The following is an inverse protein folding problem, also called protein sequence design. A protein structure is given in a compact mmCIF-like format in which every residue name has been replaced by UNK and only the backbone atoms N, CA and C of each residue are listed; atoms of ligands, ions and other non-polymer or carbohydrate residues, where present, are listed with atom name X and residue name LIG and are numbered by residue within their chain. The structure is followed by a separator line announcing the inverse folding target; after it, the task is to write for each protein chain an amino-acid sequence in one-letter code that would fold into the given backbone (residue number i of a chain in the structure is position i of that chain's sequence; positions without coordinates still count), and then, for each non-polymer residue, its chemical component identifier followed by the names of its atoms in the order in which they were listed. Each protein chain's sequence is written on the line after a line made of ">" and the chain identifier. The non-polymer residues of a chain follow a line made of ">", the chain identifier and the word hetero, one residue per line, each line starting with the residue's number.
data_IF_850278728336
#
_entry.id   IF_850278728336
#
_cell.length_a   1.000
_cell.length_b   1.000
_cell.length_c   1.000
_cell.angle_alpha   90.00
_cell.angle_beta   90.00
_cell.angle_gamma   90.00
#
_symmetry.space_group_name_H-M   'P 1'
#
loop_
_entity.id
_entity.type
_entity.pdbx_description
1 polymer ?
#
# COMPACT_ATOMS: atom_id res chain seq x y z
N UNK A 1 70.87 -57.46 90.41
CA UNK A 1 71.57 -57.56 89.41
C UNK A 1 71.68 -58.30 88.20
N UNK A 2 72.43 -58.54 86.99
CA UNK A 2 72.54 -59.04 85.66
C UNK A 2 71.28 -58.26 84.86
N UNK A 3 71.66 -57.69 83.72
CA UNK A 3 72.37 -57.38 82.49
C UNK A 3 71.15 -57.74 81.27
N UNK A 4 71.04 -56.75 80.23
CA UNK A 4 72.35 -56.78 78.63
C UNK A 4 71.37 -58.28 78.40
N UNK A 5 71.31 -57.79 76.90
CA UNK A 5 71.53 -57.04 75.96
C UNK A 5 70.28 -57.28 74.87
N UNK A 6 69.90 -56.88 73.37
CA UNK A 6 70.69 -56.06 72.62
C UNK A 6 69.71 -54.86 71.62
N UNK A 7 69.71 -54.21 71.09
CA UNK A 7 69.04 -53.62 70.31
C UNK A 7 69.10 -53.88 68.69
N UNK A 8 68.54 -53.59 68.44
CA UNK A 8 68.68 -53.39 66.38
C UNK A 8 67.69 -52.04 65.81
N UNK A 9 67.17 -50.93 65.49
CA UNK A 9 66.98 -49.91 64.69
C UNK A 9 65.95 -50.23 63.56
N UNK A 10 65.27 -49.93 63.00
CA UNK A 10 65.04 -48.50 63.64
C UNK A 10 63.54 -47.79 61.87
N UNK A 11 62.50 -47.29 62.56
CA UNK A 11 62.14 -46.12 61.99
C UNK A 11 61.29 -45.22 62.71
N UNK A 12 61.54 -43.75 62.67
CA UNK A 12 61.57 -42.64 63.34
C UNK A 12 60.45 -41.51 63.65
N UNK A 13 59.22 -41.97 64.49
CA UNK A 13 58.48 -41.14 65.34
C UNK A 13 57.76 -40.03 64.73
N UNK A 14 57.14 -39.42 65.69
CA UNK A 14 56.18 -38.32 65.89
C UNK A 14 54.25 -38.50 65.55
N UNK A 15 53.56 -38.12 66.39
CA UNK A 15 53.45 -37.76 67.24
C UNK A 15 52.30 -38.07 67.92
N UNK A 16 52.33 -37.48 69.38
CA UNK A 16 51.11 -37.33 70.70
C UNK A 16 49.69 -37.67 70.29
N UNK A 17 48.68 -38.28 70.96
CA UNK A 17 47.21 -38.26 71.53
C UNK A 17 47.05 -36.95 71.49
N UNK A 18 45.83 -36.33 71.55
CA UNK A 18 45.35 -35.35 71.77
C UNK A 18 43.54 -35.33 72.69
N UNK A 19 43.65 -34.84 73.67
CA UNK A 19 42.96 -34.26 74.28
C UNK A 19 42.41 -33.15 73.71
N UNK A 20 40.79 -32.35 73.66
CA UNK A 20 40.02 -31.84 74.56
C UNK A 20 38.87 -31.34 74.41
N UNK A 21 37.92 -30.79 75.18
CA UNK A 21 36.87 -30.49 74.89
C UNK A 21 36.51 -28.76 74.34
N UNK A 22 35.26 -28.75 73.39
CA UNK A 22 34.62 -27.35 73.21
C UNK A 22 33.79 -27.41 72.49
N UNK A 23 31.99 -27.41 73.15
CA UNK A 23 31.58 -25.71 72.80
C UNK A 23 30.98 -25.71 71.23
N UNK A 24 29.99 -25.06 70.99
CA UNK A 24 28.96 -24.06 71.42
C UNK A 24 27.66 -23.75 70.19
N UNK A 25 26.76 -23.78 70.71
CA UNK A 25 25.25 -23.02 70.74
C UNK A 25 25.23 -22.70 68.72
N UNK A 26 23.56 -23.21 69.20
CA UNK A 26 22.77 -21.83 67.84
C UNK A 26 22.07 -22.04 67.00
N UNK A 27 20.91 -21.71 66.63
CA UNK A 27 19.83 -21.04 66.90
C UNK A 27 18.46 -21.02 66.05
N UNK A 28 17.19 -20.97 66.73
CA UNK A 28 16.09 -20.16 66.33
C UNK A 28 15.73 -20.13 64.93
N UNK A 29 14.09 -20.44 64.01
CA UNK A 29 13.92 -20.12 63.12
C UNK A 29 11.93 -19.91 63.64
N UNK A 30 11.17 -19.21 63.68
CA UNK A 30 9.80 -19.27 63.24
C UNK A 30 9.58 -18.53 62.17
N UNK A 31 9.24 -19.77 61.61
CA UNK A 31 8.63 -19.17 59.85
C UNK A 31 7.46 -19.28 59.85
N UNK A 32 6.63 -17.48 59.97
CA UNK A 32 6.08 -17.06 59.63
C UNK A 32 5.83 -17.18 58.11
N UNK A 33 4.67 -18.04 57.85
CA UNK A 33 3.75 -18.63 56.59
C UNK A 33 3.89 -17.47 55.71
N UNK A 34 4.64 -16.46 55.25
CA UNK A 34 4.85 -15.66 53.92
C UNK A 34 3.85 -15.92 52.98
N UNK A 35 2.34 -15.12 52.39
CA UNK A 35 1.66 -15.88 51.60
C UNK A 35 2.72 -14.69 50.81
N UNK A 36 3.18 -15.50 49.60
CA UNK A 36 3.73 -15.07 48.50
C UNK A 36 2.44 -15.32 47.37
N UNK A 37 1.44 -13.96 47.39
CA UNK A 37 0.05 -14.08 47.22
C UNK A 37 0.89 -13.51 45.59
N UNK A 38 0.82 -14.83 44.81
CA UNK A 38 1.14 -14.90 43.10
C UNK A 38 -0.15 -14.33 42.45
N UNK A 39 -0.96 -14.45 43.31
CA UNK A 39 -2.28 -13.78 42.22
C UNK A 39 -3.36 -13.03 42.92
N UNK A 40 -4.01 -11.75 42.86
CA UNK A 40 -4.92 -11.11 43.49
C UNK A 40 -6.22 -11.53 43.36
N UNK A 41 -7.50 -11.95 43.93
CA UNK A 41 -8.50 -12.53 43.75
C UNK A 41 -9.32 -11.07 43.43
N UNK A 42 -9.75 -10.71 42.23
CA UNK A 42 -10.75 -9.87 42.09
C UNK A 42 -12.02 -9.96 42.80
N UNK A 43 -12.66 -9.53 43.42
CA UNK A 43 -14.18 -9.75 43.69
C UNK A 43 -15.13 -8.59 43.06
N UNK A 44 -15.79 -8.52 42.33
CA UNK A 44 -16.99 -7.34 41.76
C UNK A 44 -17.20 -7.88 40.70
N UNK A 45 -18.83 -8.85 41.20
CA UNK A 45 -20.06 -8.81 40.96
C UNK A 45 -21.06 -9.12 39.61
N UNK A 46 -19.81 -9.26 38.68
CA UNK A 46 -20.60 -9.48 37.38
C UNK A 46 -18.83 -10.64 36.30
N UNK A 47 -19.31 -11.71 36.58
CA UNK A 47 -18.21 -13.15 35.70
C UNK A 47 -19.00 -14.17 35.30
N UNK A 48 -19.03 -14.23 34.31
CA UNK A 48 -20.07 -15.28 32.79
C UNK A 48 -18.78 -16.25 32.23
N UNK A 49 -18.32 -17.04 32.52
CA UNK A 49 -17.63 -17.92 31.50
C UNK A 49 -15.78 -18.16 31.76
N UNK A 50 -15.31 -20.14 31.84
CA UNK A 50 -14.59 -20.33 32.64
C UNK A 50 -13.37 -20.15 31.51
N UNK A 51 -12.33 -19.61 32.28
CA UNK A 51 -10.87 -18.81 31.76
C UNK A 51 -10.00 -20.24 31.79
N UNK A 52 -10.05 -20.93 30.18
CA UNK A 52 -9.20 -22.30 29.87
C UNK A 52 -7.93 -21.78 30.13
N UNK A 53 -7.20 -23.35 30.36
CA UNK A 53 -5.88 -23.32 30.24
C UNK A 53 -4.86 -22.47 29.02
N UNK A 54 -3.75 -21.68 29.35
CA UNK A 54 -3.51 -20.68 28.59
C UNK A 54 -3.47 -19.20 28.58
N UNK A 55 -5.44 -18.60 29.11
CA UNK A 55 -5.10 -16.92 29.33
C UNK A 55 -4.33 -17.09 30.16
N UNK A 56 -4.35 -15.17 29.86
CA UNK A 56 -3.55 -14.38 30.90
C UNK A 56 -4.16 -13.31 30.62
N UNK A 57 -4.23 -13.20 31.82
CA UNK A 57 -4.46 -11.53 31.88
C UNK A 57 -3.56 -10.41 32.47
N UNK A 58 -2.74 -9.86 31.90
CA UNK A 58 -1.99 -9.17 32.20
C UNK A 58 -2.48 -7.29 32.99
N UNK A 59 -1.79 -6.88 34.29
CA UNK A 59 -1.98 -5.45 34.86
C UNK A 59 -2.20 -4.36 33.98
N UNK A 60 -1.58 -4.61 33.00
CA UNK A 60 -2.10 -3.32 32.16
C UNK A 60 -3.35 -3.41 31.25
N UNK A 61 -4.01 -4.27 31.50
CA UNK A 61 -5.76 -4.20 31.09
C UNK A 61 -5.64 -5.17 29.79
N UNK A 62 -4.62 -5.66 29.54
CA UNK A 62 -4.81 -6.64 28.52
C UNK A 62 -4.96 -8.31 28.50
N UNK A 63 -6.10 -8.78 27.84
CA UNK A 63 -6.36 -10.19 27.42
C UNK A 63 -5.33 -11.09 26.55
N UNK A 64 -4.65 -11.67 26.93
CA UNK A 64 -4.13 -12.44 26.08
C UNK A 64 -4.57 -14.37 26.27
N UNK A 65 -4.10 -15.16 25.11
CA UNK A 65 -5.14 -16.57 24.78
C UNK A 65 -3.36 -16.97 24.15
N UNK A 66 -3.18 -17.78 25.36
CA UNK A 66 -1.58 -18.11 24.11
C UNK A 66 -0.65 -17.77 25.77
N UNK A 67 0.36 -18.43 25.48
CA UNK A 67 1.74 -18.90 26.38
C UNK A 67 2.41 -17.45 27.16
N UNK A 68 2.86 -17.70 28.44
CA UNK A 68 3.10 -16.67 29.25
C UNK A 68 4.70 -15.83 29.04
N UNK A 69 4.85 -15.04 27.68
CA UNK A 69 5.35 -14.20 27.49
C UNK A 69 4.55 -13.24 26.97
N UNK A 70 5.36 -11.99 26.63
CA UNK A 70 4.77 -10.88 26.03
C UNK A 70 4.56 -11.29 24.36
N UNK A 71 3.48 -11.22 24.09
CA UNK A 71 3.10 -11.59 22.60
C UNK A 71 3.95 -10.76 21.35
N UNK A 72 4.70 -12.01 20.27
CA UNK A 72 5.14 -11.56 19.33
C UNK A 72 4.37 -11.93 18.57
N UNK A 73 5.03 -11.17 17.17
CA UNK A 73 4.74 -11.51 15.79
C UNK A 73 4.56 -12.78 15.74
N UNK A 74 5.10 -13.51 15.98
CA UNK A 74 5.19 -15.60 15.82
C UNK A 74 4.41 -15.86 16.85
N UNK A 75 3.76 -15.31 17.40
CA UNK A 75 2.77 -16.06 18.55
C UNK A 75 1.62 -15.66 18.85
N UNK A 76 1.01 -14.74 18.11
CA UNK A 76 -0.31 -14.29 18.64
C UNK A 76 -1.50 -14.79 17.32
N UNK A 77 -2.35 -16.08 18.27
CA UNK A 77 -3.04 -16.37 17.58
C UNK A 77 -4.49 -16.35 18.77
N UNK A 78 -5.22 -15.27 17.91
CA UNK A 78 -7.00 -15.44 17.83
C UNK A 78 -7.65 -16.39 17.09
N UNK A 79 -6.98 -17.52 17.55
CA UNK A 79 -7.89 -18.23 16.52
C UNK A 79 -9.80 -18.60 17.04
N UNK A 80 -10.49 -18.25 16.24
CA UNK A 80 -11.67 -17.87 16.61
C UNK A 80 -12.97 -18.78 15.41
N UNK A 81 -13.43 -19.95 15.71
CA UNK A 81 -13.84 -21.19 14.56
C UNK A 81 -15.78 -20.05 14.00
N UNK A 82 -15.42 -18.84 14.12
CA UNK A 82 -16.49 -18.27 14.05
C UNK A 82 -16.49 -16.64 14.22
N UNK A 83 -17.34 -15.82 14.05
CA UNK A 83 -17.36 -14.28 13.39
C UNK A 83 -16.95 -13.90 15.26
N UNK A 84 -16.00 -12.62 14.80
CA UNK A 84 -16.10 -11.73 15.56
C UNK A 84 -16.78 -10.94 16.49
N UNK A 85 -17.65 -11.23 16.43
CA UNK A 85 -19.30 -10.12 17.08
C UNK A 85 -18.80 -9.07 17.75
N UNK A 86 -18.45 -7.91 17.21
CA UNK A 86 -18.62 -6.61 18.34
C UNK A 86 -19.66 -6.04 18.33
N UNK A 87 -20.43 -6.21 19.56
CA UNK A 87 -21.68 -5.55 19.65
C UNK A 87 -21.37 -3.74 20.14
N UNK A 88 -20.72 -3.02 19.53
CA UNK A 88 -19.82 -2.14 19.46
C UNK A 88 -19.01 -1.32 18.64
N UNK A 89 -17.51 -0.41 19.31
CA UNK A 89 -16.67 -0.25 17.76
C UNK A 89 -15.62 -1.21 18.37
N UNK A 90 -14.71 -1.67 16.96
CA UNK A 90 -13.25 -2.52 17.14
C UNK A 90 -12.48 -1.56 16.73
N UNK A 91 -11.37 -0.75 18.31
CA UNK A 91 -10.79 0.40 18.31
C UNK A 91 -9.86 -0.17 17.22
N UNK A 92 -9.10 0.24 15.90
CA UNK A 92 -8.38 0.27 15.12
C UNK A 92 -7.61 1.44 14.76
N UNK A 93 -7.47 1.80 16.31
CA UNK A 93 -6.26 2.68 16.19
C UNK A 93 -4.42 2.23 16.86
N UNK A 94 -3.78 2.54 16.28
CA UNK A 94 -3.03 3.47 14.76
C UNK A 94 -3.64 2.34 13.78
N UNK A 95 -3.61 0.86 14.11
CA UNK A 95 -4.00 -0.34 13.10
C UNK A 95 -4.65 -1.32 14.01
N UNK A 96 -5.08 -2.00 13.43
CA UNK A 96 -5.75 -3.77 13.53
C UNK A 96 -4.69 -4.11 12.10
N UNK A 97 -3.98 -5.84 13.26
CA UNK A 97 -3.51 -6.31 12.72
C UNK A 97 -3.86 -7.85 12.47
N UNK A 98 -3.45 -8.29 11.24
CA UNK A 98 -3.77 -9.95 10.89
C UNK A 98 -2.31 -10.22 10.28
N UNK A 99 -2.13 -11.37 11.14
CA UNK A 99 -0.40 -12.34 10.69
C UNK A 99 0.48 -11.28 10.41
N UNK A 100 0.29 -10.13 11.78
CA UNK A 100 1.15 -9.33 11.63
C UNK A 100 1.38 -8.05 10.36
N UNK A 101 0.74 -8.27 9.03
CA UNK A 101 0.47 -7.41 8.78
C UNK A 101 -1.06 -6.27 8.97
N UNK A 102 -0.28 -4.84 8.64
CA UNK A 102 -1.26 -3.93 8.65
C UNK A 102 -2.57 -4.17 7.89
N UNK A 103 -3.82 -4.38 8.30
CA UNK A 103 -4.66 -4.66 7.24
C UNK A 103 -5.61 -3.59 7.07
N UNK A 104 -6.23 -2.59 8.59
CA UNK A 104 -6.63 -1.62 8.79
C UNK A 104 -5.74 -0.43 9.56
N UNK A 105 -5.31 0.84 8.79
CA UNK A 105 -4.86 1.65 9.72
C UNK A 105 -5.40 2.79 9.32
N UNK A 106 -5.71 4.13 10.97
CA UNK A 106 -6.43 5.06 10.91
C UNK A 106 -5.97 6.21 11.60
N UNK A 107 -4.62 6.28 10.78
CA UNK A 107 -3.75 7.89 11.76
C UNK A 107 -4.79 8.93 11.61
N UNK A 108 -3.98 9.80 12.96
CA UNK A 108 -5.29 11.04 12.74
C UNK A 108 -5.09 11.79 11.30
N UNK A 109 -6.37 12.44 11.50
CA UNK A 109 -6.44 13.24 10.01
C UNK A 109 -7.04 12.45 9.32
N UNK A 110 -8.11 11.76 9.26
CA UNK A 110 -9.58 11.44 8.30
C UNK A 110 -8.95 10.49 7.86
N UNK A 111 -7.96 9.49 7.66
CA UNK A 111 -7.12 8.80 6.69
C UNK A 111 -7.81 7.47 6.80
N UNK A 112 -7.83 6.22 5.98
CA UNK A 112 -8.32 5.17 5.91
C UNK A 112 -7.60 4.30 5.27
N UNK A 113 -6.80 3.14 5.78
CA UNK A 113 -5.88 2.35 4.86
C UNK A 113 -5.83 1.25 5.24
N UNK A 114 -6.23 0.33 4.25
CA UNK A 114 -6.16 -1.22 4.23
C UNK A 114 -5.58 -2.04 2.95
N UNK A 115 -4.72 -3.24 3.45
CA UNK A 115 -3.66 -3.94 2.56
C UNK A 115 -1.94 -3.68 3.22
N UNK A 116 -1.27 -4.50 2.71
CA UNK A 116 -0.37 -4.96 3.03
C UNK A 116 0.83 -3.53 2.50
N UNK A 117 1.55 -2.92 2.90
CA UNK A 117 2.58 -1.87 2.88
C UNK A 117 1.91 -0.31 2.55
N UNK A 118 -0.18 -0.10 2.66
CA UNK A 118 -0.95 0.40 2.28
C UNK A 118 -0.30 1.75 3.00
N UNK A 119 0.08 3.10 2.81
CA UNK A 119 0.00 4.54 2.93
C UNK A 119 1.25 4.23 3.95
N UNK A 120 2.11 3.69 3.79
CA UNK A 120 3.22 3.59 4.97
C UNK A 120 4.09 5.00 5.25
N UNK A 121 4.79 5.32 4.34
CA UNK A 121 5.42 6.39 4.62
C UNK A 121 4.49 7.93 4.28
N UNK A 122 3.19 8.04 4.88
CA UNK A 122 2.60 9.11 4.70
C UNK A 122 3.01 9.92 6.53
N UNK A 123 3.27 10.96 6.31
CA UNK A 123 3.82 12.01 7.57
C UNK A 123 2.82 12.70 7.79
N UNK A 124 2.11 13.66 6.51
CA UNK A 124 1.31 14.34 7.43
C UNK A 124 -0.03 14.47 6.27
N UNK A 125 0.01 14.01 5.42
CA UNK A 125 -1.52 14.11 4.08
C UNK A 125 -2.58 13.48 4.82
N UNK A 126 -3.57 14.14 5.14
CA UNK A 126 -4.92 13.88 5.34
C UNK A 126 -5.77 13.55 5.06
N UNK A 127 -7.22 13.19 4.96
CA UNK A 127 -8.35 12.77 4.49
C UNK A 127 -8.48 11.95 3.92
N UNK A 128 -7.46 10.77 3.32
CA UNK A 128 -7.06 9.95 2.31
C UNK A 128 -7.71 8.36 2.79
N UNK A 129 -8.20 8.11 1.30
CA UNK A 129 -8.90 6.51 1.29
C UNK A 129 -7.71 5.54 0.90
N UNK A 130 -7.43 4.57 1.34
CA UNK A 130 -6.32 4.21 0.21
C UNK A 130 -6.43 2.65 0.94
N UNK A 131 -6.50 1.43 -0.45
CA UNK A 131 -7.40 0.39 -0.60
C UNK A 131 -6.57 -0.35 -1.59
N UNK A 132 -5.66 -1.92 -0.67
CA UNK A 132 -4.82 -2.26 -1.72
C UNK A 132 -3.42 -2.31 -1.16
N UNK A 133 -2.73 -3.24 -2.14
CA UNK A 133 -1.05 -4.04 -1.62
C UNK A 133 -0.56 -2.44 -1.96
N UNK A 134 0.06 -1.82 -1.35
CA UNK A 134 1.18 -0.72 -1.55
C UNK A 134 0.40 0.40 -2.34
N UNK A 135 -0.85 0.49 -1.94
CA UNK A 135 -1.89 1.69 -2.34
C UNK A 135 -1.26 3.11 -2.35
N UNK A 136 -0.94 3.91 -2.41
CA UNK A 136 -0.25 5.25 -1.78
C UNK A 136 0.98 4.78 -0.71
N UNK A 137 1.89 3.67 -0.94
CA UNK A 137 2.98 4.03 -0.34
C UNK A 137 3.82 4.93 -0.16
N UNK A 138 4.23 5.68 -0.87
CA UNK A 138 5.17 6.55 -0.95
C UNK A 138 4.71 7.80 -0.69
N UNK A 139 2.51 7.90 -0.65
CA UNK A 139 2.13 9.55 -0.23
C UNK A 139 2.63 9.90 0.84
N UNK A 140 3.67 11.08 0.96
CA UNK A 140 4.07 11.50 2.39
C UNK A 140 3.05 12.51 2.69
N UNK A 141 2.70 13.20 2.09
CA UNK A 141 2.17 15.31 1.96
C UNK A 141 0.59 14.86 1.28
N UNK A 142 -0.22 14.54 0.18
CA UNK A 142 -1.11 14.45 -0.24
C UNK A 142 -2.45 14.08 0.35
N UNK A 143 -3.02 14.55 0.07
CA UNK A 143 -4.78 14.87 0.27
C UNK A 143 -5.82 14.90 0.05
N UNK A 144 -6.80 14.61 0.63
CA UNK A 144 -8.30 14.11 -0.18
C UNK A 144 -8.26 13.17 -1.10
N UNK A 145 -7.10 11.99 -1.10
CA UNK A 145 -7.29 11.20 -2.18
C UNK A 145 -7.96 9.59 -1.96
N UNK A 146 -8.25 8.98 -3.03
CA UNK A 146 -9.01 7.78 -2.80
C UNK A 146 -8.20 6.55 -3.71
N UNK A 147 -7.39 6.42 -3.07
CA UNK A 147 -6.68 4.92 -4.25
C UNK A 147 -7.08 3.63 -3.76
N UNK A 148 -7.72 2.72 -4.66
CA UNK A 148 -8.25 1.40 -4.95
C UNK A 148 -7.62 0.23 -5.84
N UNK A 149 -6.15 -0.46 -5.31
CA UNK A 149 -6.13 -1.35 -6.25
C UNK A 149 -4.02 -1.98 -5.51
N UNK A 150 -3.75 -2.90 -6.78
CA UNK A 150 -2.88 -3.37 -6.20
C UNK A 150 -1.25 -1.64 -6.77
N UNK A 151 -0.56 -1.12 -6.18
CA UNK A 151 0.13 0.05 -6.32
C UNK A 151 -0.70 0.91 -7.24
N UNK A 152 -1.87 0.99 -6.59
CA UNK A 152 -2.38 2.19 -6.89
C UNK A 152 -2.14 3.41 -6.49
N UNK A 153 -1.28 4.52 -7.31
CA UNK A 153 -0.79 5.82 -7.00
C UNK A 153 0.20 5.43 -5.94
N UNK A 154 1.34 4.64 -6.10
CA UNK A 154 2.20 4.28 -5.27
C UNK A 154 3.37 5.37 -4.79
N UNK A 155 3.59 6.05 -5.84
CA UNK A 155 4.43 7.08 -5.28
C UNK A 155 4.43 8.16 -5.40
N UNK A 156 2.40 8.82 -5.55
CA UNK A 156 1.96 10.07 -5.87
C UNK A 156 1.39 10.97 -4.64
N UNK A 157 2.37 12.31 -4.72
CA UNK A 157 2.48 12.79 -2.95
C UNK A 157 1.32 14.23 -3.45
N UNK A 158 0.80 13.99 -4.57
CA UNK A 158 -0.43 15.37 -4.50
C UNK A 158 -1.98 14.92 -4.26
N UNK A 159 -2.62 15.80 -4.60
CA UNK A 159 -3.81 16.32 -3.80
C UNK A 159 -4.99 15.91 -4.90
N UNK A 160 -6.43 15.31 -3.98
CA UNK A 160 -7.49 15.49 -4.52
C UNK A 160 -7.66 14.37 -6.28
N UNK A 161 -7.05 13.48 -5.66
CA UNK A 161 -7.26 12.10 -6.91
C UNK A 161 -7.81 11.10 -6.63
N UNK A 162 -8.27 10.37 -7.53
CA UNK A 162 -9.22 8.99 -7.70
C UNK A 162 -8.54 8.11 -8.24
N UNK A 163 -8.16 7.12 -8.19
CA UNK A 163 -6.97 6.31 -8.28
C UNK A 163 -7.39 4.67 -8.67
N UNK A 164 -8.38 4.00 -9.55
CA UNK A 164 -8.84 2.55 -9.03
C UNK A 164 -8.11 1.89 -10.12
N UNK A 165 -7.35 0.84 -9.92
CA UNK A 165 -6.76 -0.35 -10.55
C UNK A 165 -5.50 -0.71 -10.09
N UNK A 166 -5.41 -1.70 -11.04
CA UNK A 166 -3.99 -2.11 -10.29
C UNK A 166 -2.74 -1.59 -11.23
N UNK A 167 -1.48 -1.07 -10.32
CA UNK A 167 -0.59 -0.40 -11.12
C UNK A 167 -1.33 1.08 -12.25
N UNK A 168 -2.43 1.42 -11.42
CA UNK A 168 -2.75 2.66 -12.00
C UNK A 168 -1.59 3.73 -11.66
N UNK A 169 -1.36 4.92 -12.13
CA UNK A 169 -0.72 5.95 -11.92
C UNK A 169 0.49 5.39 -10.62
N UNK A 170 0.99 4.36 -11.24
CA UNK A 170 2.17 4.01 -10.02
C UNK A 170 3.13 4.60 -10.52
N UNK A 171 3.86 5.48 -11.08
CA UNK A 171 5.33 6.04 -11.25
C UNK A 171 4.84 7.47 -11.14
N UNK A 172 3.72 8.31 -10.93
CA UNK A 172 3.43 9.65 -10.37
C UNK A 172 4.23 9.85 -9.68
N UNK A 173 5.12 11.40 -9.21
CA UNK A 173 5.54 11.90 -8.21
C UNK A 173 4.44 13.15 -7.81
N UNK A 174 4.06 13.69 -8.70
CA UNK A 174 2.84 15.26 -7.57
C UNK A 174 1.75 15.20 -8.94
N UNK A 175 0.78 14.41 -9.42
CA UNK A 175 -0.64 14.42 -10.10
C UNK A 175 -1.20 14.88 -9.21
N UNK A 176 -1.90 15.94 -9.18
CA UNK A 176 -3.37 16.28 -8.76
C UNK A 176 -4.53 16.51 -9.48
N UNK A 177 -5.61 16.62 -8.77
CA UNK A 177 -7.05 16.72 -9.28
C UNK A 177 -7.47 16.05 -10.40
N UNK A 178 -7.06 14.55 -10.28
CA UNK A 178 -6.82 13.30 -11.54
C UNK A 178 -7.98 12.27 -11.00
N UNK A 179 -8.50 11.74 -12.13
CA UNK A 179 -9.34 10.38 -12.46
C UNK A 179 -8.74 9.35 -13.39
N UNK A 180 -7.89 8.32 -12.52
CA UNK A 180 -7.35 7.35 -13.34
C UNK A 180 -8.05 5.93 -13.05
N UNK A 181 -8.60 5.26 -13.60
CA UNK A 181 -9.71 4.44 -13.54
C UNK A 181 -9.57 3.10 -14.54
N UNK A 182 -8.86 2.08 -14.01
CA UNK A 182 -8.48 0.87 -15.09
C UNK A 182 -7.24 0.64 -14.50
N UNK A 183 -6.74 -0.89 -14.96
CA UNK A 183 -5.97 -1.09 -14.44
C UNK A 183 -4.25 -0.48 -15.53
N UNK A 184 -3.30 -0.31 -15.52
CA UNK A 184 -2.41 0.47 -16.11
C UNK A 184 -2.66 2.04 -16.49
N UNK A 185 -4.47 2.12 -16.16
CA UNK A 185 -4.40 3.94 -16.61
C UNK A 185 -3.56 4.88 -15.88
N UNK A 186 -2.93 5.61 -16.60
CA UNK A 186 -2.10 6.67 -16.89
C UNK A 186 -0.94 5.87 -15.59
N UNK A 187 -0.05 4.87 -15.86
CA UNK A 187 0.51 3.82 -14.88
C UNK A 187 2.18 4.41 -15.13
N UNK A 188 2.68 5.02 -16.03
CA UNK A 188 3.60 5.74 -16.27
C UNK A 188 3.62 7.70 -16.03
N UNK A 189 2.15 7.78 -16.15
CA UNK A 189 1.99 9.34 -16.82
C UNK A 189 2.58 10.32 -15.61
N UNK A 190 3.51 11.48 -15.68
CA UNK A 190 3.56 12.43 -15.59
C UNK A 190 2.66 13.72 -16.06
N UNK A 191 1.60 13.76 -15.16
CA UNK A 191 0.27 14.93 -15.88
C UNK A 191 -0.19 15.35 -14.56
N UNK A 192 -1.05 15.93 -14.73
CA UNK A 192 -2.50 16.64 -13.51
C UNK A 192 -3.54 17.06 -14.27
N UNK A 193 -4.66 17.43 -13.70
CA UNK A 193 -6.30 18.13 -13.95
C UNK A 193 -6.50 17.04 -15.44
N UNK A 194 -6.77 15.55 -15.20
CA UNK A 194 -6.48 14.46 -16.10
C UNK A 194 -7.49 13.26 -16.40
N UNK A 195 -8.46 12.91 -16.82
CA UNK A 195 -9.08 12.30 -16.60
C UNK A 195 -9.06 11.16 -17.48
N UNK A 196 -8.52 9.88 -17.04
CA UNK A 196 -8.16 8.28 -18.20
C UNK A 196 -8.99 7.26 -17.35
N UNK A 197 -9.74 7.07 -18.28
CA UNK A 197 -10.50 5.65 -18.08
C UNK A 197 -10.63 4.44 -19.11
N UNK A 198 -9.76 3.70 -18.37
CA UNK A 198 -9.65 2.39 -19.31
C UNK A 198 -8.26 1.45 -18.89
N UNK A 199 -8.52 0.24 -19.78
CA UNK A 199 -6.99 -0.45 -19.34
C UNK A 199 -6.00 -0.20 -19.96
N UNK A 200 -4.86 0.20 -19.86
CA UNK A 200 -4.27 1.05 -20.24
C UNK A 200 -4.61 2.48 -20.98
N UNK A 201 -5.07 3.03 -20.14
CA UNK A 201 -5.58 4.35 -21.03
C UNK A 201 -4.93 5.48 -20.63
N UNK A 202 -4.15 6.32 -21.39
CA UNK A 202 -3.09 7.06 -21.08
C UNK A 202 -1.59 6.67 -20.34
N UNK A 203 -1.78 5.42 -21.02
CA UNK A 203 -0.28 4.76 -19.83
C UNK A 203 0.84 5.15 -19.94
N UNK A 204 1.14 6.03 -20.73
CA UNK A 204 2.59 6.88 -21.19
C UNK A 204 2.30 8.02 -21.96
N UNK A 205 1.25 8.56 -20.73
CA UNK A 205 0.81 10.53 -21.16
C UNK A 205 1.85 11.32 -20.59
N UNK A 206 2.51 12.10 -21.41
CA UNK A 206 2.86 13.19 -20.76
C UNK A 206 2.30 14.42 -20.66
N UNK A 207 2.51 15.89 -19.87
CA UNK A 207 1.60 16.90 -20.26
C UNK A 207 0.42 16.68 -19.46
N UNK A 208 -0.51 18.00 -18.97
CA UNK A 208 -1.42 17.70 -18.05
C UNK A 208 -2.91 17.99 -19.13
N UNK A 209 -4.40 18.41 -18.52
CA UNK A 209 -5.33 18.52 -18.69
C UNK A 209 -5.61 17.64 -20.41
N UNK A 210 -6.00 16.97 -19.94
CA UNK A 210 -6.53 15.43 -21.07
C UNK A 210 -7.75 15.00 -20.42
N UNK A 211 -8.52 14.50 -21.43
CA UNK A 211 -10.15 13.36 -21.41
C UNK A 211 -9.73 12.30 -22.41
N UNK A 212 -9.52 11.04 -21.40
CA UNK A 212 -8.89 10.04 -21.92
C UNK A 212 -9.69 8.58 -21.50
N UNK A 213 -10.63 8.08 -22.40
CA UNK A 213 -11.19 7.50 -22.12
C UNK A 213 -11.78 6.24 -23.04
N UNK A 214 -11.23 5.27 -22.78
CA UNK A 214 -11.64 3.65 -23.69
C UNK A 214 -10.10 2.43 -23.14
N UNK A 215 -10.41 1.52 -23.96
CA UNK A 215 -9.43 0.33 -23.53
C UNK A 215 -8.41 0.76 -24.55
N UNK A 216 -7.37 1.43 -24.20
CA UNK A 216 -5.41 1.88 -24.82
C UNK A 216 -5.79 3.07 -25.73
N UNK A 217 -6.85 3.81 -25.22
CA UNK A 217 -6.97 5.34 -25.53
C UNK A 217 -6.03 6.20 -24.91
N UNK A 218 -5.64 6.96 -26.22
CA UNK A 218 -3.90 7.55 -25.80
C UNK A 218 -3.30 7.01 -25.43
N UNK A 219 -3.03 6.05 -25.46
CA UNK A 219 -1.68 4.77 -25.05
C UNK A 219 -0.10 5.25 -24.48
N UNK A 220 -0.10 6.17 -25.94
CA UNK A 220 1.19 6.77 -26.18
C UNK A 220 0.96 8.07 -25.79
N UNK A 221 1.39 9.22 -25.52
CA UNK A 221 0.68 10.72 -25.63
C UNK A 221 2.04 11.70 -24.94
N UNK A 222 3.27 11.82 -25.64
CA UNK A 222 4.12 12.86 -25.20
C UNK A 222 3.67 14.17 -26.16
N UNK A 223 3.82 15.12 -24.96
CA UNK A 223 3.43 16.44 -25.30
C UNK A 223 2.46 16.61 -26.10
N UNK A 224 1.24 16.50 -24.88
CA UNK A 224 -0.01 16.06 -25.57
C UNK A 224 -1.06 16.86 -24.74
N UNK A 225 -1.12 18.28 -24.34
CA UNK A 225 -2.14 19.02 -23.59
C UNK A 225 -3.46 18.60 -24.46
N UNK A 226 -4.29 18.66 -23.37
CA UNK A 226 -6.01 19.58 -23.93
C UNK A 226 -6.86 18.47 -24.71
N UNK A 227 -6.40 17.91 -25.24
CA UNK A 227 -6.85 16.32 -25.74
C UNK A 227 -8.42 15.72 -25.20
N UNK A 228 -9.01 15.24 -26.06
CA UNK A 228 -10.14 14.56 -25.76
C UNK A 228 -10.33 13.14 -26.68
N UNK A 229 -9.76 12.28 -26.04
CA UNK A 229 -9.50 11.05 -26.82
C UNK A 229 -10.53 9.73 -26.08
N UNK A 230 -11.52 9.65 -26.69
CA UNK A 230 -12.65 8.50 -26.36
C UNK A 230 -12.99 7.28 -27.43
N UNK A 231 -12.49 5.89 -27.01
CA UNK A 231 -12.72 5.03 -28.08
C UNK A 231 -11.65 3.65 -27.95
N UNK A 232 -12.05 2.79 -28.47
CA UNK A 232 -10.94 1.86 -28.12
C UNK A 232 -10.02 2.17 -29.15
N UNK A 233 -8.43 1.91 -28.93
CA UNK A 233 -7.48 2.54 -29.31
C UNK A 233 -7.41 3.58 -29.98
N UNK A 234 -8.50 4.49 -29.79
CA UNK A 234 -8.59 5.87 -30.19
C UNK A 234 -7.23 6.67 -29.88
N UNK A 235 -6.23 7.51 -30.94
CA UNK A 235 -5.40 7.81 -30.59
C UNK A 235 -3.93 7.47 -29.71
N UNK A 236 -3.77 6.09 -30.40
CA UNK A 236 -3.24 5.48 -29.73
C UNK A 236 -1.53 5.74 -29.46
N UNK A 237 -1.21 6.63 -30.33
CA UNK A 237 0.06 7.36 -30.12
C UNK A 237 -0.29 8.94 -30.49
N UNK A 238 -0.18 9.82 -30.01
CA UNK A 238 -0.01 11.09 -29.88
C UNK A 238 1.35 11.60 -29.77
N UNK A 239 1.85 12.75 -30.17
CA UNK A 239 3.29 13.53 -30.19
C UNK A 239 3.28 14.85 -30.74
N UNK A 240 3.70 16.06 -29.79
CA UNK A 240 3.35 17.08 -29.63
C UNK A 240 2.46 17.74 -30.66
N UNK A 241 1.28 17.09 -29.61
CA UNK A 241 -0.16 17.04 -30.67
C UNK A 241 -1.22 17.64 -29.65
N UNK A 242 -1.81 19.17 -29.58
CA UNK A 242 -2.78 19.53 -28.60
C UNK A 242 -4.17 19.83 -29.09
N UNK A 243 -4.97 19.92 -27.64
CA UNK A 243 -6.32 20.34 -28.24
C UNK A 243 -7.35 19.89 -29.50
N UNK A 244 -6.95 18.10 -29.62
CA UNK A 244 -7.71 17.66 -30.64
C UNK A 244 -8.55 16.82 -29.53
N UNK A 245 -10.22 16.95 -30.26
CA UNK A 245 -11.07 15.99 -30.14
C UNK A 245 -11.10 14.46 -31.31
N UNK A 246 -11.13 13.56 -30.48
CA UNK A 246 -10.67 12.36 -30.91
C UNK A 246 -11.25 10.71 -30.40
N UNK A 247 -12.78 10.56 -31.28
CA UNK A 247 -13.81 10.13 -30.44
C UNK A 247 -14.03 9.16 -31.98
N UNK A 248 -14.20 7.79 -31.27
CA UNK A 248 -14.25 6.49 -31.80
C UNK A 248 -13.38 5.06 -31.84
N UNK A 249 -13.66 4.16 -32.54
CA UNK A 249 -12.88 3.16 -32.71
C UNK A 249 -11.17 3.42 -33.56
N UNK A 250 -10.40 3.23 -32.95
CA UNK A 250 -9.51 3.88 -33.90
C UNK A 250 -9.47 4.85 -34.43
N UNK A 251 -9.94 6.14 -34.29
CA UNK A 251 -10.21 7.60 -34.64
C UNK A 251 -9.00 8.38 -34.33
N UNK A 252 -8.30 9.02 -35.30
CA UNK A 252 -7.22 9.45 -34.94
C UNK A 252 -5.48 8.50 -34.74
N UNK A 253 -5.91 7.23 -34.96
CA UNK A 253 -4.83 6.21 -34.55
C UNK A 253 -2.91 6.43 -34.34
N UNK A 254 -3.18 7.49 -35.06
CA UNK A 254 -1.26 8.47 -34.94
C UNK A 254 -2.14 9.72 -35.06
N UNK A 255 -1.63 10.69 -34.19
CA UNK A 255 -1.80 12.09 -34.50
C UNK A 255 -0.02 12.56 -33.62
N UNK A 256 0.62 13.41 -35.13
CA UNK A 256 1.86 14.53 -34.83
C UNK A 256 1.79 15.87 -35.06
N UNK A 257 2.44 16.79 -34.16
CA UNK A 257 2.86 17.93 -34.39
C UNK A 257 1.70 19.06 -35.15
N UNK A 258 0.60 18.30 -34.20
CA UNK A 258 -0.98 19.08 -34.53
C UNK A 258 -1.37 19.84 -33.60
N UNK A 259 -2.83 20.24 -34.27
CA UNK A 259 -3.56 21.50 -33.40
C UNK A 259 -4.76 21.65 -33.56
N UNK A 260 -5.88 21.52 -32.43
CA UNK A 260 -6.89 21.54 -32.97
C UNK A 260 -8.35 21.16 -33.70
N UNK A 261 -8.14 19.67 -33.89
CA UNK A 261 -8.46 18.81 -34.88
C UNK A 261 -9.62 18.30 -34.30
N UNK A 262 -10.81 17.91 -34.95
CA UNK A 262 -11.89 16.87 -34.70
C UNK A 262 -12.20 15.77 -35.07
N UNK A 263 -11.58 14.64 -34.91
CA UNK A 263 -12.03 13.27 -35.58
C UNK A 263 -12.87 12.60 -34.70
N UNK A 264 -14.41 12.41 -35.41
CA UNK A 264 -15.50 11.51 -34.52
C UNK A 264 -15.82 10.54 -35.61
N UNK A 265 -16.07 9.61 -35.19
CA UNK A 265 -16.38 8.30 -35.85
C UNK A 265 -15.11 6.88 -35.97
N UNK A 266 -15.36 5.63 -36.42
CA UNK A 266 -14.68 4.37 -36.35
C UNK A 266 -13.94 4.86 -37.46
N UNK A 267 -12.54 4.87 -37.19
CA UNK A 267 -11.51 5.45 -38.76
C UNK A 267 -11.15 6.72 -38.82
N UNK A 268 -11.86 7.58 -38.34
CA UNK A 268 -12.27 9.27 -38.80
C UNK A 268 -10.49 9.16 -38.34
N UNK A 269 -9.42 9.95 -39.11
CA UNK A 269 -8.76 10.75 -39.24
C UNK A 269 -7.54 9.51 -39.07
N UNK A 270 -7.75 8.39 -39.02
CA UNK A 270 -6.86 6.74 -39.10
C UNK A 270 -6.10 7.03 -39.64
N UNK A 271 -5.95 7.50 -41.12
CA UNK A 271 -4.70 8.13 -42.12
C UNK A 271 -3.79 9.13 -42.23
N UNK A 272 -4.25 9.89 -40.88
CA UNK A 272 -3.74 11.20 -41.31
C UNK A 272 -2.42 11.23 -40.26
N UNK A 273 -1.55 11.92 -41.02
CA UNK A 273 -0.12 11.77 -40.25
C UNK A 273 0.31 13.29 -40.53
N UNK A 274 0.23 14.28 -39.57
CA UNK A 274 0.75 15.55 -39.30
C UNK A 274 2.28 15.57 -39.68
N UNK A 275 2.88 15.60 -40.98
CA UNK A 275 3.95 16.13 -40.65
C UNK A 275 4.38 17.30 -41.29
N UNK A 276 3.79 18.70 -40.47
CA UNK A 276 3.72 19.78 -40.04
C UNK A 276 2.83 20.44 -39.36
N UNK A 277 2.97 21.99 -38.88
CA UNK A 277 1.62 22.35 -37.88
C UNK A 277 -0.06 22.54 -38.69
N UNK A 278 -0.44 21.02 -38.97
CA UNK A 278 -1.63 20.71 -40.60
C UNK A 278 -2.65 20.75 -39.39
N UNK A 279 -3.43 22.57 -38.73
CA UNK A 279 -4.16 21.85 -37.77
C UNK A 279 -5.57 22.18 -38.31
N UNK A 280 -6.60 21.89 -37.42
CA UNK A 280 -7.81 22.57 -37.28
C UNK A 280 -8.93 21.77 -38.09
N UNK A 281 -8.40 20.80 -38.70
CA UNK A 281 -9.19 19.76 -39.43
C UNK A 281 -10.59 18.94 -38.84
N UNK A 282 -11.69 18.59 -39.68
CA UNK A 282 -12.99 18.23 -39.00
C UNK A 282 -13.26 17.20 -39.85
N UNK A 283 -13.10 15.66 -39.32
CA UNK A 283 -13.05 14.46 -40.01
C UNK A 283 -14.05 13.90 -38.84
N UNK A 284 -15.25 13.39 -39.48
CA UNK A 284 -17.22 13.16 -38.81
C UNK A 284 -17.31 12.00 -39.93
N UNK A 285 -17.20 10.61 -39.21
CA UNK A 285 -17.84 9.44 -40.22
C UNK A 285 -17.24 8.22 -39.82
N UNK A 286 -17.60 7.15 -40.43
CA UNK A 286 -16.56 5.63 -40.80
C UNK A 286 -15.28 5.92 -41.74
N UNK A 287 -14.70 5.60 -41.49
CA UNK A 287 -13.35 6.08 -42.62
C UNK A 287 -13.03 7.17 -43.36
N UNK A 288 -13.60 8.23 -42.72
CA UNK A 288 -13.28 9.65 -43.47
C UNK A 288 -11.45 9.98 -43.12
N UNK A 289 -11.21 10.56 -44.11
CA UNK A 289 -9.87 10.97 -44.30
C UNK A 289 -9.67 12.62 -44.99
N UNK A 290 -8.64 13.14 -44.58
CA UNK A 290 -7.74 14.17 -44.83
C UNK A 290 -6.56 13.77 -45.34
N UNK A 291 -5.86 14.48 -46.01
CA UNK A 291 -4.37 13.84 -46.94
C UNK A 291 -3.61 15.23 -45.96
N UNK A 292 -2.47 14.75 -45.75
CA UNK A 292 -1.55 15.58 -44.96
C UNK A 292 -1.60 16.55 -46.08
N UNK A 293 -0.88 17.96 -45.11
CA UNK A 293 -0.32 19.16 -45.21
C UNK A 293 -1.54 19.87 -45.59
N UNK A 294 -2.84 19.14 -45.47
CA UNK A 294 -4.17 20.90 -45.53
C UNK A 294 -5.07 20.83 -44.84
N UNK A 295 -4.90 22.27 -43.94
CA UNK A 295 -5.17 23.22 -42.84
C UNK A 295 -6.44 23.08 -42.76
N UNK A 296 -7.47 23.50 -42.44
CA UNK A 296 -8.60 23.27 -42.05
C UNK A 296 -9.99 22.63 -42.95
N UNK A 297 -9.57 21.52 -43.17
CA UNK A 297 -10.56 20.63 -43.93
C UNK A 297 -11.37 20.33 -43.41
N UNK A 298 -12.62 19.94 -43.82
CA UNK A 298 -13.99 19.29 -43.15
C UNK A 298 -14.17 18.18 -44.33
N UNK A 299 -14.01 16.72 -43.60
CA UNK A 299 -14.27 15.51 -44.11
C UNK A 299 -15.82 15.08 -43.17
N UNK A 300 -16.99 14.78 -43.86
CA UNK A 300 -18.42 14.51 -43.65
C UNK A 300 -18.87 13.56 -44.48
N UNK A 301 -19.03 12.48 -43.42
CA UNK A 301 -19.57 11.12 -44.36
C UNK A 301 -19.22 9.60 -43.92
N UNK A 302 -19.58 8.50 -44.73
CA UNK A 302 -18.62 7.47 -44.89
C UNK A 302 -17.77 7.80 -45.99
N UNK A 303 -16.72 7.42 -45.99
CA UNK A 303 -15.69 7.02 -46.56
C UNK A 303 -15.22 8.37 -47.48
N UNK A 304 -15.84 9.03 -46.82
CA UNK A 304 -15.07 10.83 -46.91
C UNK A 304 -13.95 10.95 -47.04
N UNK A 305 -13.02 11.56 -48.45
CA UNK A 305 -11.84 12.34 -48.14
C UNK A 305 -11.50 13.36 -48.92
N UNK A 306 -10.66 13.97 -47.95
CA UNK A 306 -10.19 15.59 -48.86
C UNK A 306 -8.80 15.07 -49.46
N UNK A 307 -8.55 15.94 -50.69
CA UNK A 307 -7.44 15.66 -51.20
C UNK A 307 -6.76 17.13 -51.43
N UNK A 308 -5.42 17.15 -51.92
CA UNK A 308 -4.70 17.83 -52.73
C UNK A 308 -5.55 18.24 -54.39
#
# INVERSE_FOLDING_TARGET
>A
MKTHNTQHTTHNTQHTTHSTQHTTHLAIAFMCLFFSVTSMILSAQNWVGTIGTGTTLYRSGKIGIGFTSTPSCSSSILEVDSAINVTGQLPAYPSLLFNCDKILYSPSGENLYTGFQTGTNNVSGINNSFFGQSAGNSNRFGNRNTYLGRHAAEHNDGDDNVVIGNDALAVSTATNGSVFIGSYAGGNSMTTETVAIGFEAGHEMQMPTNTVIGYRAARNADWANENVVIGYNAASQIISSSANTMVGYLAGSTVEHDYGNTFIGATAGSSYIGSGSDGFNTTLGVNTVVDNFIIGSTAIGQSSRVCD
#
